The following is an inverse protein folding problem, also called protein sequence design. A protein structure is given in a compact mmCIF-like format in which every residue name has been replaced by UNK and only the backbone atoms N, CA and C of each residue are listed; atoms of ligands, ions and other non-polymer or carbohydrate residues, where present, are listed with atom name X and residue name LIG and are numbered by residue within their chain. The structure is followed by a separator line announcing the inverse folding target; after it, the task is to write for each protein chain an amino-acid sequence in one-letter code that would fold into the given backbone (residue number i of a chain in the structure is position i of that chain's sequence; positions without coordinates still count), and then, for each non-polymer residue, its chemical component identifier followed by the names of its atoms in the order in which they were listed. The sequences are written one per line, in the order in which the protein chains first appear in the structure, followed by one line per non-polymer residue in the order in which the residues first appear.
data_IF_634027932991
#
_entry.id   IF_634027932991
#
_cell.length_a   1.000
_cell.length_b   1.000
_cell.length_c   1.000
_cell.angle_alpha   90.00
_cell.angle_beta   90.00
_cell.angle_gamma   90.00
#
_symmetry.space_group_name_H-M   'P 1'
#
loop_
_entity.id
_entity.type
_entity.pdbx_description
1 polymer ?
#
# COMPACT_ATOMS: atom_id res chain seq x y z
N UNK A 1 -5.03 -3.68 12.51
CA UNK A 1 -4.17 -4.70 11.93
C UNK A 1 -3.58 -3.62 11.09
N UNK A 2 -1.88 -3.96 10.98
CA UNK A 2 -1.33 -2.95 9.62
C UNK A 2 -0.72 -4.29 9.14
N UNK A 3 -0.66 -4.06 7.30
CA UNK A 3 -0.27 -5.04 6.79
C UNK A 3 -0.90 -6.02 6.61
N UNK A 4 -0.67 -7.30 7.62
CA UNK A 4 -1.55 -8.46 7.15
C UNK A 4 -1.72 -8.92 9.26
N UNK A 5 -2.95 -9.39 8.82
CA UNK A 5 -3.29 -10.43 10.22
C UNK A 5 -3.93 -11.85 9.74
N UNK A 6 -4.60 -12.74 10.85
CA UNK A 6 -5.10 -13.75 10.12
C UNK A 6 -6.40 -14.07 10.04
N UNK A 7 -7.18 -14.11 8.74
CA UNK A 7 -8.41 -14.07 8.97
C UNK A 7 -8.91 -14.89 10.03
N UNK A 8 -10.13 -14.40 10.81
CA UNK A 8 -11.18 -15.80 11.61
C UNK A 8 -12.64 -15.74 11.12
N UNK A 9 -12.99 -16.36 12.52
CA UNK A 9 -14.63 -16.72 12.45
C UNK A 9 -15.47 -15.41 13.01
N UNK A 10 -14.86 -13.85 12.91
CA UNK A 10 -15.00 -12.68 13.49
C UNK A 10 -16.12 -11.99 12.47
N UNK A 11 -17.35 -11.99 12.89
CA UNK A 11 -18.15 -11.25 11.33
C UNK A 11 -18.14 -10.03 11.16
N UNK A 12 -17.87 -9.30 10.07
CA UNK A 12 -17.94 -7.89 9.98
C UNK A 12 -18.96 -7.13 10.16
N UNK A 13 -18.78 -5.77 11.02
CA UNK A 13 -19.91 -5.26 11.96
C UNK A 13 -19.91 -3.83 11.44
N UNK A 14 -21.47 -2.97 11.01
CA UNK A 14 -21.63 -1.60 11.21
C UNK A 14 -20.07 -0.39 11.07
N UNK A 15 -19.59 -0.05 10.87
CA UNK A 15 -18.50 0.89 11.20
C UNK A 15 -17.00 -0.18 11.25
N UNK A 16 -17.06 -1.06 10.35
CA UNK A 16 -15.68 -1.88 10.37
C UNK A 16 -14.91 -1.19 8.73
N UNK A 17 -13.58 -1.03 9.63
CA UNK A 17 -12.85 -0.63 7.78
C UNK A 17 -11.73 -1.82 7.22
N UNK A 18 -12.31 -2.93 6.60
CA UNK A 18 -11.40 -3.67 6.14
C UNK A 18 -10.28 -3.70 4.84
N UNK A 19 -9.15 -4.25 5.51
CA UNK A 19 -8.69 -4.49 4.32
C UNK A 19 -8.86 -6.07 3.44
N UNK A 20 -8.58 -5.86 1.93
CA UNK A 20 -8.78 -7.67 1.78
C UNK A 20 -7.60 -7.04 0.95
N UNK A 21 -5.85 -8.22 0.72
CA UNK A 21 -5.58 -8.28 0.26
C UNK A 21 -5.09 -9.51 -0.66
N UNK A 22 -4.83 -9.85 -1.61
CA UNK A 22 -5.36 -10.70 -3.19
C UNK A 22 -3.83 -10.79 -3.59
N UNK A 23 -3.21 -12.06 -3.80
CA UNK A 23 -2.16 -12.37 -4.72
C UNK A 23 -2.64 -13.35 -5.77
N UNK A 24 -2.05 -12.82 -6.99
CA UNK A 24 -2.61 -13.94 -7.92
C UNK A 24 -1.68 -14.16 -8.14
N UNK A 25 -1.77 -15.55 -9.28
CA UNK A 25 -0.53 -16.28 -10.07
C UNK A 25 -1.11 -16.83 -11.75
N UNK A 26 -0.45 -16.12 -12.80
CA UNK A 26 -0.90 -16.46 -14.12
C UNK A 26 0.20 -15.98 -15.03
N UNK A 27 0.23 -17.75 -15.52
CA UNK A 27 1.60 -17.82 -16.31
C UNK A 27 2.80 -17.94 -15.68
N UNK A 28 2.78 -17.84 -14.27
CA UNK A 28 3.89 -18.42 -13.45
C UNK A 28 4.51 -16.99 -13.29
N UNK A 29 3.40 -15.99 -13.46
CA UNK A 29 3.85 -14.40 -12.83
C UNK A 29 3.04 -14.14 -11.97
N UNK A 30 3.18 -13.58 -10.62
CA UNK A 30 2.87 -12.62 -9.48
C UNK A 30 2.31 -11.64 -9.97
N UNK A 31 0.75 -10.92 -9.13
CA UNK A 31 0.22 -9.65 -9.23
C UNK A 31 -0.36 -9.83 -7.68
N UNK A 32 -0.58 -8.81 -7.52
CA UNK A 32 -0.47 -8.57 -6.04
C UNK A 32 -1.56 -7.07 -5.79
N UNK A 33 -2.08 -7.10 -4.99
CA UNK A 33 -2.97 -5.72 -4.79
C UNK A 33 -3.98 -6.15 -3.63
N UNK A 34 -4.35 -4.62 -3.01
CA UNK A 34 -4.71 -4.84 -1.47
C UNK A 34 -6.13 -3.42 -1.45
N UNK A 35 -6.94 -3.55 -0.82
CA UNK A 35 -8.01 -2.71 -1.43
C UNK A 35 -9.06 -2.56 0.44
N UNK A 36 -8.99 -1.41 0.56
CA UNK A 36 -9.85 -0.77 1.55
C UNK A 36 -11.67 -1.34 1.21
N UNK A 37 -12.23 -1.39 2.36
CA UNK A 37 -13.56 -1.61 1.99
C UNK A 37 -13.95 -1.42 3.59
N UNK A 38 -14.97 -0.46 3.29
CA UNK A 38 -16.22 0.13 4.19
C UNK A 38 -17.33 -0.40 4.55
N UNK A 39 -17.70 -0.90 5.83
CA UNK A 39 -18.78 -2.10 5.67
C UNK A 39 -19.76 -0.61 7.31
N UNK A 40 -20.70 -0.93 6.25
CA UNK A 40 -22.14 0.20 6.64
C UNK A 40 -21.76 1.82 6.91
N UNK A 41 -21.57 2.47 8.21
CA UNK A 41 -21.39 3.92 8.57
C UNK A 41 -20.11 3.62 9.12
N UNK A 42 -19.12 3.70 8.32
CA UNK A 42 -17.43 3.84 8.96
C UNK A 42 -17.40 5.53 9.55
N UNK A 43 -16.63 5.70 10.51
CA UNK A 43 -16.18 6.64 11.35
C UNK A 43 -15.90 7.86 10.01
N UNK A 44 -15.88 9.42 10.02
CA UNK A 44 -15.35 9.87 9.22
C UNK A 44 -13.76 9.93 9.46
N UNK A 45 -13.15 10.06 10.36
CA UNK A 45 -11.72 9.47 10.86
C UNK A 45 -11.35 8.73 9.96
N UNK A 46 -11.77 7.87 9.87
CA UNK A 46 -11.50 6.23 9.42
C UNK A 46 -11.61 6.36 7.72
N UNK A 47 -13.33 7.19 7.10
CA UNK A 47 -12.78 7.55 5.79
C UNK A 47 -11.68 8.41 5.38
N UNK A 48 -11.53 9.54 5.99
CA UNK A 48 -10.24 10.83 5.70
C UNK A 48 -9.11 9.59 5.44
N UNK A 49 -8.77 8.66 5.95
CA UNK A 49 -7.79 8.05 6.42
C UNK A 49 -7.47 7.27 5.28
N UNK A 50 -8.71 6.18 5.07
CA UNK A 50 -8.31 5.36 3.88
C UNK A 50 -8.25 6.13 2.23
N UNK A 51 -8.99 7.40 2.42
CA UNK A 51 -8.63 8.09 1.65
C UNK A 51 -7.02 8.77 0.87
N UNK A 52 -6.61 9.46 2.21
CA UNK A 52 -5.74 9.53 2.23
C UNK A 52 -4.02 8.82 1.99
N UNK A 53 -4.48 7.17 2.47
CA UNK A 53 -4.02 6.32 1.95
C UNK A 53 -3.70 6.10 0.34
N UNK A 54 -5.42 5.92 -0.09
CA UNK A 54 -5.54 5.84 -1.52
C UNK A 54 -4.66 6.84 -2.17
N UNK A 55 -4.73 8.35 -1.75
CA UNK A 55 -4.52 9.24 -2.80
C UNK A 55 -2.72 9.53 -2.41
N UNK A 56 -1.99 8.64 -1.82
CA UNK A 56 -0.60 8.76 -1.88
C UNK A 56 -0.13 8.06 -2.66
N UNK A 57 -0.55 6.85 -2.57
CA UNK A 57 -0.14 5.34 -3.62
C UNK A 57 -0.35 6.01 -5.14
N UNK A 58 -1.54 6.53 -5.26
CA UNK A 58 -1.36 7.28 -6.79
C UNK A 58 -0.65 8.40 -6.83
N UNK A 59 -0.31 9.28 -5.94
CA UNK A 59 0.64 9.95 -6.59
C UNK A 59 2.01 9.17 -7.02
N UNK A 60 2.36 8.78 -5.55
CA UNK A 60 3.43 7.99 -5.86
C UNK A 60 3.83 7.08 -7.12
N UNK A 61 2.60 6.53 -7.48
CA UNK A 61 2.67 5.67 -8.93
C UNK A 61 2.43 6.99 -9.88
N UNK A 62 1.62 7.85 -10.02
CA UNK A 62 1.96 9.23 -11.15
C UNK A 62 3.52 9.64 -11.15
N UNK A 63 4.29 9.49 -10.51
CA UNK A 63 5.44 10.11 -10.63
C UNK A 63 6.90 9.05 -11.34
N UNK A 64 6.07 7.87 -11.10
CA UNK A 64 7.12 6.97 -11.84
C UNK A 64 7.53 6.54 -13.16
N UNK A 65 8.49 7.06 -13.68
CA UNK A 65 9.32 6.84 -15.09
C UNK A 65 10.57 6.77 -15.26
N UNK A 66 11.13 5.74 -16.14
CA UNK A 66 12.75 6.04 -16.10
C UNK A 66 13.44 6.64 -15.67
N UNK A 67 14.86 6.83 -14.97
CA UNK A 67 15.34 7.74 -14.51
C UNK A 67 15.15 8.35 -13.15
N UNK A 68 13.54 7.83 -12.64
CA UNK A 68 13.56 8.51 -11.00
C UNK A 68 13.85 7.05 -10.10
N UNK A 69 14.17 7.73 -9.26
CA UNK A 69 14.70 6.42 -7.91
C UNK A 69 13.83 6.01 -6.90
N UNK A 70 13.84 4.96 -6.36
CA UNK A 70 12.69 4.38 -5.24
C UNK A 70 12.42 5.15 -4.18
N UNK A 71 13.72 6.18 -3.75
CA UNK A 71 13.40 6.96 -2.39
C UNK A 71 12.36 8.16 -3.30
N UNK A 72 11.96 8.96 -4.45
CA UNK A 72 10.88 9.61 -5.12
C UNK A 72 9.94 9.09 -4.62
N UNK A 73 9.81 7.83 -4.56
CA UNK A 73 8.07 7.09 -4.30
C UNK A 73 8.33 7.38 -2.52
N UNK A 74 9.30 6.61 -1.90
CA UNK A 74 8.87 6.93 -0.59
C UNK A 74 8.70 8.52 0.00
N UNK A 75 9.24 9.40 -0.92
CA UNK A 75 9.50 10.51 -0.03
C UNK A 75 7.60 11.31 -0.97
N UNK A 76 7.06 11.00 -1.93
CA UNK A 76 6.18 11.66 -2.39
C UNK A 76 4.83 10.96 -1.36
N UNK A 77 4.86 9.88 -0.74
CA UNK A 77 3.81 9.01 -0.18
C UNK A 77 4.20 9.63 1.27
N UNK A 78 5.71 9.89 1.60
CA UNK A 78 5.40 10.48 3.26
C UNK A 78 5.08 11.94 3.57
N UNK A 79 5.79 12.71 2.58
CA UNK A 79 5.58 14.23 2.42
C UNK A 79 3.64 14.36 2.54
N UNK A 80 2.84 13.68 1.37
CA UNK A 80 1.87 13.76 1.51
C UNK A 80 0.96 13.97 2.56
N UNK A 81 1.32 12.30 3.28
CA UNK A 81 0.45 12.12 4.54
C UNK A 81 0.95 12.55 6.17
N UNK A 82 2.06 12.98 5.92
CA UNK A 82 2.47 13.52 6.94
C UNK A 82 1.93 14.95 6.86
N UNK A 83 1.66 15.69 5.87
CA UNK A 83 0.98 17.02 5.72
C UNK A 83 -0.27 17.19 6.08
N UNK A 84 -0.85 15.82 6.44
CA UNK A 84 -2.31 15.47 6.60
C UNK A 84 -2.19 15.31 8.26
N UNK A 85 -1.07 15.07 8.91
CA UNK A 85 -1.14 14.54 10.57
C UNK A 85 -0.85 13.37 10.43
N UNK A 86 -1.11 12.50 9.06
CA UNK A 86 -0.73 10.80 9.58
C UNK A 86 0.44 10.60 9.64
N UNK A 87 0.83 8.85 9.65
CA UNK A 87 2.16 8.60 10.37
C UNK A 87 2.52 7.27 8.50
N UNK A 88 3.78 7.43 8.02
CA UNK A 88 3.94 6.11 7.48
C UNK A 88 4.31 5.14 8.33
N UNK A 89 4.32 4.02 8.61
CA UNK A 89 4.79 2.66 8.90
C UNK A 89 5.85 1.96 8.04
N UNK A 90 7.39 1.98 8.93
CA UNK A 90 8.39 1.86 8.44
C UNK A 90 8.43 0.39 9.03
N UNK A 91 8.13 -0.72 9.43
CA UNK A 91 8.46 -2.16 9.54
C UNK A 91 8.00 -2.82 8.70
N UNK A 92 7.66 -2.70 7.50
CA UNK A 92 7.05 -2.72 6.62
C UNK A 92 7.33 -2.47 4.78
N UNK A 93 7.52 -2.55 3.94
CA UNK A 93 7.65 -2.04 2.53
C UNK A 93 6.76 -2.94 1.00
N UNK A 94 6.36 -2.16 0.18
CA UNK A 94 6.71 -2.63 -1.23
C UNK A 94 7.98 -3.93 -1.83
N UNK A 95 7.72 -4.66 -2.59
CA UNK A 95 9.05 -5.56 -3.29
C UNK A 95 9.22 -5.94 -4.45
N UNK A 96 9.83 -6.45 -5.18
CA UNK A 96 9.77 -6.51 -6.75
C UNK A 96 8.80 -7.77 -6.45
N UNK A 97 8.51 -8.26 -7.80
CA UNK A 97 7.71 -8.96 -7.88
C UNK A 97 7.67 -9.33 -9.42
N UNK A 98 7.65 -10.75 -9.82
CA UNK A 98 7.69 -11.49 -11.16
C UNK A 98 7.30 -12.69 -10.87
N UNK A 99 8.24 -14.05 -11.24
CA UNK A 99 8.25 -14.87 -11.31
C UNK A 99 8.46 -15.69 -9.98
N UNK A 100 8.86 -14.85 -9.42
CA UNK A 100 8.87 -15.08 -7.57
C UNK A 100 7.82 -13.47 -6.76
N UNK A 101 7.52 -14.45 -5.97
CA UNK A 101 6.30 -13.37 -5.29
C UNK A 101 6.82 -12.33 -4.55
N UNK A 102 8.22 -12.75 -3.44
CA UNK A 102 8.62 -11.50 -2.91
C UNK A 102 10.34 -11.49 -3.81
N UNK A 103 10.62 -10.44 -4.24
CA UNK A 103 11.97 -10.13 -4.68
C UNK A 103 12.71 -8.91 -4.48
N UNK A 104 13.76 -8.34 -4.61
CA UNK A 104 14.26 -7.27 -4.31
C UNK A 104 13.83 -6.64 -5.91
N UNK A 105 13.88 -5.13 -5.64
CA UNK A 105 14.52 -4.24 -4.49
C UNK A 105 13.39 -4.10 -3.92
N UNK A 106 13.66 -3.54 -2.63
CA UNK A 106 12.12 -2.90 -1.09
C UNK A 106 12.02 -1.51 -1.48
N UNK A 107 10.63 -1.39 -1.65
CA UNK A 107 10.46 -0.39 -2.14
C UNK A 107 9.71 0.38 -0.91
N UNK A 108 10.36 1.24 -0.09
CA UNK A 108 10.02 2.19 0.86
C UNK A 108 9.00 3.24 0.89
N UNK A 109 7.66 3.40 1.59
CA UNK A 109 7.15 4.26 1.44
C UNK A 109 7.37 5.48 2.22
N UNK A 110 8.96 5.80 2.72
CA UNK A 110 8.86 6.83 3.03
C UNK A 110 10.61 7.12 2.71
N UNK A 111 11.16 8.19 2.52
CA UNK A 111 12.45 8.32 2.23
C UNK A 111 12.87 9.90 1.42
N UNK A 112 13.63 9.91 0.76
CA UNK A 112 14.34 11.36 0.29
C UNK A 112 14.42 11.20 -1.20
N UNK A 113 14.17 12.34 -1.72
CA UNK A 113 14.53 12.53 -2.89
C UNK A 113 15.87 12.32 -3.54
N UNK A 114 15.68 11.89 -4.84
CA UNK A 114 17.24 11.58 -5.63
C UNK A 114 17.61 10.06 -4.96
N UNK A 115 17.43 9.86 -3.93
CA UNK A 115 18.20 8.32 -3.21
C UNK A 115 17.72 6.96 -4.00
N UNK A 116 18.01 6.39 -3.51
CA UNK A 116 18.17 4.86 -3.99
C UNK A 116 18.69 4.35 -5.29
N UNK A 117 17.82 2.96 -5.57
CA UNK A 117 17.97 2.64 -7.01
C UNK A 117 17.36 3.20 -8.09
N UNK A 118 17.45 3.57 -9.13
CA UNK A 118 16.95 3.84 -10.33
C UNK A 118 16.49 2.96 -10.88
N UNK A 119 15.17 3.70 -11.40
CA UNK A 119 13.57 3.04 -11.99
C UNK A 119 14.18 2.63 -13.73
N UNK A 120 14.18 1.70 -14.16
CA UNK A 120 14.66 0.94 -15.52
C UNK A 120 13.96 0.85 -16.34
N UNK A 121 13.46 0.63 -17.49
CA UNK A 121 12.09 -0.20 -18.30
C UNK A 121 12.36 -2.04 -17.63
N UNK A 122 11.56 -2.49 -17.43
CA UNK A 122 11.05 -4.18 -17.15
C UNK A 122 11.19 -4.52 -15.69
N UNK A 123 11.42 -3.23 -14.88
CA UNK A 123 10.72 -3.24 -13.24
C UNK A 123 9.79 -3.15 -13.07
N UNK A 124 9.37 -4.39 -12.25
CA UNK A 124 7.69 -4.85 -11.62
C UNK A 124 7.90 -4.64 -10.23
N UNK A 125 7.03 -4.07 -9.52
CA UNK A 125 7.28 -4.34 -8.04
C UNK A 125 6.41 -3.64 -7.24
N UNK A 126 5.82 -3.48 -6.26
CA UNK A 126 4.76 -3.35 -5.40
C UNK A 126 4.31 -2.02 -5.28
N UNK A 127 3.70 -1.18 -4.58
CA UNK A 127 3.71 -0.01 -4.09
C UNK A 127 2.69 -0.14 -3.07
N UNK A 128 2.65 -0.14 -1.80
CA UNK A 128 1.83 -0.62 -0.84
C UNK A 128 1.58 -0.07 0.52
N UNK A 129 1.55 1.54 0.24
CA UNK A 129 1.65 2.43 2.02
C UNK A 129 0.72 1.99 2.74
N UNK A 130 1.27 1.62 3.82
CA UNK A 130 0.39 1.31 5.36
C UNK A 130 0.35 2.60 6.38
N UNK A 131 -0.48 3.17 6.34
CA UNK A 131 -0.65 4.48 7.26
C UNK A 131 -1.62 4.34 8.17
N UNK A 132 -1.02 5.51 9.08
CA UNK A 132 -1.62 5.26 10.37
C UNK A 132 -1.88 6.55 10.88
N UNK A 133 -3.36 6.41 11.68
CA UNK A 133 -3.89 7.98 12.12
C UNK A 133 -3.10 8.46 13.71
N UNK A 134 -2.21 7.53 13.69
CA UNK A 134 -0.96 7.74 15.09
C UNK A 134 0.48 7.87 14.99
N UNK A 135 1.00 7.08 15.33
CA UNK A 135 2.28 6.62 15.28
C UNK A 135 2.96 5.50 14.51
N UNK A 136 3.58 5.42 13.52
CA UNK A 136 4.47 4.78 12.45
C UNK A 136 4.63 3.31 13.18
N UNK A 137 4.82 3.35 14.96
CA UNK A 137 5.56 2.34 15.51
C UNK A 137 4.44 0.91 15.06
N UNK A 138 4.70 -0.19 15.17
CA UNK A 138 4.07 -1.66 14.89
C UNK A 138 4.59 -2.03 15.74
N UNK A 139 3.61 -3.66 16.30
CA UNK A 139 4.05 -4.54 17.08
C UNK A 139 3.38 -5.43 16.23
N UNK A 140 3.96 -7.14 16.33
CA UNK A 140 4.08 -8.10 16.15
C UNK A 140 2.97 -9.16 17.56
N UNK A 141 1.72 -9.64 17.19
CA UNK A 141 0.85 -10.41 18.32
C UNK A 141 2.19 -11.61 18.48
N UNK A 142 1.09 -12.17 19.45
CA UNK A 142 1.82 -13.63 20.29
C UNK A 142 1.48 -14.70 19.38
N UNK A 143 0.89 -14.47 18.25
CA UNK A 143 0.44 -15.75 16.98
C UNK A 143 1.61 -15.52 15.76
N UNK A 144 2.65 -14.75 16.15
CA UNK A 144 3.83 -14.36 15.58
C UNK A 144 3.62 -13.75 14.07
N UNK A 145 2.69 -12.98 13.90
CA UNK A 145 2.13 -12.91 12.48
C UNK A 145 1.48 -11.40 12.05
N UNK A 146 0.40 -11.71 12.83
CA UNK A 146 -0.74 -10.08 13.12
C UNK A 146 0.26 -9.42 13.50
N UNK A 147 0.31 -8.24 12.76
CA UNK A 147 1.06 -7.09 13.18
C UNK A 147 -0.69 -5.77 13.65
N UNK A 148 0.07 -4.86 14.51
CA UNK A 148 -1.10 -3.76 15.00
C UNK A 148 -0.36 -2.57 15.24
N UNK A 149 -0.94 -1.63 15.05
CA UNK A 149 -0.13 -0.45 15.38
C UNK A 149 -0.26 -0.36 16.89
N UNK A 150 1.26 0.58 17.43
CA UNK A 150 1.51 -0.06 18.59
C UNK A 150 0.76 0.84 20.25
N UNK A 151 0.10 2.20 19.14
CA UNK A 151 -0.97 3.10 20.14
C UNK A 151 -2.24 2.64 19.73
N UNK A 152 -2.76 1.50 18.83
CA UNK A 152 -3.82 1.14 18.93
C UNK A 152 -4.69 2.45 17.75
N UNK A 153 -3.93 3.31 17.23
CA UNK A 153 -4.46 3.60 15.95
C UNK A 153 -4.74 3.25 14.91
N UNK A 154 -6.19 4.05 14.18
CA UNK A 154 -6.63 3.44 12.79
C UNK A 154 -5.70 3.15 11.86
N UNK A 155 -5.32 2.12 11.27
CA UNK A 155 -4.21 1.91 9.75
C UNK A 155 -5.02 1.50 8.61
N UNK A 156 -4.35 1.92 7.77
CA UNK A 156 -5.47 1.65 6.20
C UNK A 156 -4.26 1.65 5.30
N UNK A 157 -4.60 0.65 4.11
CA UNK A 157 -3.27 0.69 2.67
C UNK A 157 -4.15 0.03 2.03
N UNK A 158 -3.52 0.34 0.59
CA UNK A 158 -3.67 -0.12 -0.56
C UNK A 158 -2.52 -0.10 -1.28
N UNK A 159 -2.72 -1.40 -2.33
CA UNK A 159 -1.77 -1.79 -3.14
C UNK A 159 -1.99 -2.13 -4.50
N UNK A 160 -0.45 -1.29 -5.02
CA UNK A 160 -1.01 -1.52 -6.59
C UNK A 160 0.77 -2.84 -7.06
N UNK A 161 0.40 -3.60 -7.87
CA UNK A 161 1.34 -3.82 -8.61
C UNK A 161 1.64 -3.28 -9.50
N UNK A 162 2.82 -2.26 -10.56
CA UNK A 162 3.18 -1.62 -11.06
C UNK A 162 4.19 -2.58 -11.75
N UNK A 163 4.57 -1.63 -13.45
CA UNK A 163 5.53 -2.11 -13.91
C UNK A 163 6.19 -0.78 -14.79
N UNK A 164 7.20 -0.72 -14.75
CA UNK A 164 8.30 0.15 -15.55
C UNK A 164 7.94 0.27 -17.06
N UNK A 165 7.37 1.17 -18.46
CA UNK A 165 7.89 1.14 -19.78
C UNK A 165 9.12 1.89 -19.72
N UNK A 166 9.22 2.16 -21.38
CA UNK A 166 10.49 3.02 -21.74
C UNK A 166 10.54 3.97 -21.32
N UNK A 167 8.88 4.57 -21.23
CA UNK A 167 8.60 5.94 -21.06
C UNK A 167 8.12 6.14 -19.90
N UNK A 168 7.93 5.57 -19.33
CA UNK A 168 6.38 5.84 -18.46
C UNK A 168 6.07 4.07 -17.79
N UNK A 169 5.10 4.08 -17.08
CA UNK A 169 4.47 3.12 -15.97
C UNK A 169 3.33 2.34 -16.60
N UNK A 170 3.09 1.02 -15.97
CA UNK A 170 1.44 0.85 -16.38
C UNK A 170 1.18 -0.19 -14.92
N UNK A 171 0.21 0.28 -14.80
CA UNK A 171 -0.71 -0.56 -13.24
C UNK A 171 -1.13 -1.90 -13.81
N UNK A 172 -0.92 -2.89 -13.31
CA UNK A 172 -1.27 -4.25 -13.55
C UNK A 172 -2.83 -5.10 -13.29
N UNK A 173 -2.52 -4.33 -11.64
CA UNK A 173 -3.83 -4.48 -10.93
C UNK A 173 -4.97 -3.59 -10.54
N UNK A 174 -5.24 -2.41 -11.86
CA UNK A 174 -6.36 -1.43 -12.19
C UNK A 174 -7.34 -2.60 -12.31
N UNK A 175 -8.44 -1.91 -11.66
CA UNK A 175 -9.57 -3.11 -11.61
C UNK A 175 -10.40 -2.52 -12.62
N UNK A 176 -10.80 -3.62 -13.26
CA UNK A 176 -11.81 -3.50 -14.91
C UNK A 176 -12.92 -3.20 -14.86
N UNK A 177 -13.13 -2.52 -13.85
CA UNK A 177 -14.98 -1.94 -13.31
C UNK A 177 -14.90 -0.47 -13.37
N UNK A 178 -13.09 0.27 -13.09
CA UNK A 178 -12.67 0.95 -12.50
C UNK A 178 -12.96 1.75 -11.08
N UNK A 179 -13.11 0.31 -10.37
CA UNK A 179 -12.83 0.74 -8.92
C UNK A 179 -11.37 1.21 -8.36
N UNK A 180 -11.86 2.61 -7.15
CA UNK A 180 -10.41 3.08 -7.25
C UNK A 180 -10.72 2.69 -5.69
N UNK A 181 -11.42 3.59 -5.09
CA UNK A 181 -11.66 3.48 -3.16
C UNK A 181 -12.98 3.34 -2.82
N UNK A 182 -13.53 3.31 -1.50
CA UNK A 182 -14.72 2.90 -1.32
C UNK A 182 -15.28 4.72 -1.70
N UNK A 183 -16.91 4.94 -1.84
CA UNK A 183 -17.50 3.40 -2.14
C UNK A 183 -17.14 3.57 -3.29
N UNK A 184 -17.42 1.85 -3.54
CA UNK A 184 -16.80 1.00 -4.98
C UNK A 184 -18.74 1.00 -5.32
N UNK A 185 -18.87 1.99 -6.35
CA UNK A 185 -20.22 2.26 -7.15
C UNK A 185 -19.75 2.06 -8.22
#
# INVERSE_FOLDING_TARGET
VVCHGIPSERILEDGDAVNVDVTAVIDNHYGDTSRMYEIGNVPVKAKNLIEATYDSLMKAISILQPGKKLGDIGFEIQSYVESKGYSVVRDFCGHGISNVFHEPPNILHYGSKNTGKELIPGMTFTIEPMINYGKYDTKVLNDGWTAVTKDKSLSAQFEHTVGITEDSYEIFTESVKGYKRPPYN
#
